data_IF_898132756002
#
_entry.id   IF_898132756002
#
_cell.length_a   1.000
_cell.length_b   1.000
_cell.length_c   1.000
_cell.angle_alpha   90.00
_cell.angle_beta   90.00
_cell.angle_gamma   90.00
#
_symmetry.space_group_name_H-M   'P 1'
#
loop_
_entity.id
_entity.type
_entity.pdbx_description
1 polymer ?
#
# COMPACT_ATOMS: atom_id res chain seq x y z
N UNK A 1 16.31 -8.52 2.21
CA UNK A 1 15.45 -7.86 2.30
C UNK A 1 14.72 -6.39 2.48
N UNK A 2 14.63 -6.05 0.88
CA UNK A 2 13.91 -4.37 0.31
C UNK A 2 12.59 -4.08 0.78
N UNK A 3 12.92 -2.47 1.45
CA UNK A 3 11.39 -2.44 1.80
C UNK A 3 11.46 -0.88 1.04
N UNK A 4 10.53 -0.54 0.05
CA UNK A 4 10.08 0.32 -0.80
C UNK A 4 8.68 1.31 -0.05
N UNK A 5 8.58 2.42 0.32
CA UNK A 5 7.25 3.00 0.41
C UNK A 5 6.67 4.58 -0.63
N UNK A 6 5.77 4.17 -0.74
CA UNK A 6 4.79 4.70 -1.87
C UNK A 6 3.99 6.08 -0.94
N UNK A 7 4.19 7.18 -1.07
CA UNK A 7 3.09 8.36 -0.39
C UNK A 7 2.44 8.69 -1.93
N UNK A 8 1.21 8.62 -1.75
CA UNK A 8 0.54 9.36 -2.96
C UNK A 8 -0.49 10.86 -1.98
N UNK A 9 -0.98 11.63 -3.16
CA UNK A 9 -1.50 12.92 -2.37
C UNK A 9 -2.60 12.78 -1.90
N UNK A 10 -3.30 11.46 -2.37
CA UNK A 10 -4.64 11.18 -1.75
C UNK A 10 -4.52 11.01 -0.05
N UNK A 11 -3.34 10.83 0.89
CA UNK A 11 -3.55 10.38 1.82
C UNK A 11 -2.67 8.77 2.02
N UNK A 12 -3.06 8.31 1.16
CA UNK A 12 -2.34 7.06 0.97
C UNK A 12 -1.36 6.50 0.72
N UNK A 13 -0.94 5.36 0.66
CA UNK A 13 0.20 5.02 0.66
C UNK A 13 0.52 2.76 0.30
N UNK A 14 1.67 2.63 -0.62
CA UNK A 14 2.26 1.45 -0.17
C UNK A 14 3.13 0.95 0.56
N UNK A 15 3.06 -0.03 1.46
CA UNK A 15 4.31 -0.35 1.94
C UNK A 15 4.81 -2.02 1.24
N UNK A 16 6.18 -1.79 0.53
CA UNK A 16 6.13 -3.16 -0.69
C UNK A 16 7.41 -3.66 0.05
N UNK A 17 7.52 -4.93 0.79
CA UNK A 17 8.59 -5.42 1.02
C UNK A 17 8.52 -6.76 -0.16
N UNK A 18 10.37 -6.51 -0.66
CA UNK A 18 10.77 -7.63 -1.28
C UNK A 18 11.80 -7.95 -0.81
N UNK A 19 12.13 -9.57 -0.78
CA UNK A 19 13.31 -10.23 0.15
C UNK A 19 13.06 -11.94 0.51
N UNK A 20 14.69 -12.44 0.56
CA UNK A 20 14.64 -13.70 0.51
C UNK A 20 14.19 -14.17 2.04
N UNK A 21 12.92 -15.02 2.72
CA UNK A 21 12.38 -14.83 3.61
C UNK A 21 11.08 -14.14 3.23
N UNK A 22 10.70 -13.35 2.73
CA UNK A 22 9.24 -13.28 2.47
C UNK A 22 8.36 -14.52 1.23
N UNK A 23 7.38 -14.32 1.46
CA UNK A 23 6.42 -14.89 0.36
C UNK A 23 6.63 -14.29 -0.99
N UNK A 24 7.56 -13.74 -1.47
CA UNK A 24 7.72 -12.91 -2.68
C UNK A 24 8.16 -11.26 -2.25
N UNK A 25 6.88 -10.82 -3.40
CA UNK A 25 7.28 -9.46 -3.38
C UNK A 25 5.85 -9.23 -2.64
N UNK A 26 5.52 -8.49 -1.64
CA UNK A 26 4.62 -8.25 -0.97
C UNK A 26 4.43 -6.58 -0.68
N UNK A 27 2.57 -6.25 -1.01
CA UNK A 27 2.62 -5.04 -0.52
C UNK A 27 1.10 -4.92 0.66
N UNK A 28 1.42 -3.79 1.28
CA UNK A 28 0.40 -3.26 2.99
C UNK A 28 -0.18 -2.37 1.97
N UNK A 29 -1.39 -2.01 2.25
CA UNK A 29 -2.08 -0.35 2.02
C UNK A 29 -1.85 0.46 3.47
N UNK A 30 -1.09 1.58 3.22
CA UNK A 30 -0.87 2.28 4.79
C UNK A 30 -1.76 4.18 4.11
N UNK A 31 -2.00 4.27 5.41
CA UNK A 31 -2.38 5.47 5.73
C UNK A 31 -1.36 6.50 6.27
N UNK A 32 -1.58 8.15 5.82
CA UNK A 32 -0.32 8.69 6.46
C UNK A 32 -1.22 9.81 6.91
N UNK A 33 -0.77 10.36 8.31
CA UNK A 33 -1.64 10.91 9.36
C UNK A 33 -0.87 12.40 8.64
N UNK A 34 -1.25 13.13 9.73
CA UNK A 34 -0.92 14.72 9.58
C UNK A 34 0.31 14.78 10.40
N UNK A 35 0.41 14.41 11.25
CA UNK A 35 1.57 14.49 12.01
C UNK A 35 3.21 13.56 11.10
N UNK A 36 2.53 13.22 10.11
CA UNK A 36 3.50 12.41 9.34
C UNK A 36 3.92 10.79 9.53
N UNK A 37 3.44 10.01 10.72
CA UNK A 37 3.68 8.89 10.80
C UNK A 37 2.26 8.04 10.15
N UNK A 38 2.18 6.38 9.91
CA UNK A 38 1.70 6.36 9.41
C UNK A 38 1.37 4.93 9.28
N UNK A 39 0.10 4.53 9.22
CA UNK A 39 -0.26 2.90 9.90
C UNK A 39 -1.05 2.00 8.50
N UNK A 40 -0.99 0.96 8.83
CA UNK A 40 -1.81 -0.02 7.96
C UNK A 40 -2.99 0.03 8.02
N UNK A 41 -3.50 0.32 6.81
CA UNK A 41 -4.87 0.36 6.26
C UNK A 41 -5.79 -0.64 5.82
N UNK A 42 -6.68 -1.28 6.67
CA UNK A 42 -7.43 -2.44 6.38
C UNK A 42 -8.68 -1.73 6.07
N UNK A 43 -8.94 -0.27 5.95
CA UNK A 43 -10.41 0.23 5.93
C UNK A 43 -10.73 0.12 3.93
N UNK A 44 -9.81 -0.36 2.77
CA UNK A 44 -9.45 -0.23 1.47
C UNK A 44 -10.09 -1.59 0.92
N UNK A 45 -11.09 -1.96 0.50
CA UNK A 45 -11.63 -2.71 -0.91
C UNK A 45 -9.76 -3.39 -1.89
N UNK A 46 -9.13 -2.65 -1.55
CA UNK A 46 -7.69 -3.08 -2.45
C UNK A 46 -7.05 -4.70 -1.91
N UNK A 47 -7.53 -4.29 -0.31
CA UNK A 47 -6.91 -5.77 0.64
C UNK A 47 -7.60 -5.52 1.76
N UNK A 48 -7.54 -6.75 2.26
CA UNK A 48 -7.67 -7.03 3.53
C UNK A 48 -6.73 -7.35 4.51
N UNK A 49 -5.63 -7.60 3.89
CA UNK A 49 -4.66 -7.93 4.67
C UNK A 49 -3.47 -7.48 3.88
N UNK A 50 -2.09 -7.92 3.95
CA UNK A 50 -0.82 -8.10 3.23
C UNK A 50 -0.84 -9.17 1.62
N UNK A 51 -0.78 -8.13 0.76
CA UNK A 51 -0.60 -9.60 -0.30
C UNK A 51 0.51 -9.79 -0.67
N UNK A 52 1.03 -10.84 -0.68
CA UNK A 52 2.22 -11.56 -0.92
C UNK A 52 1.93 -12.35 -2.21
N UNK A 53 3.49 -12.56 -2.97
CA UNK A 53 3.81 -13.27 -3.98
C UNK A 53 3.42 -12.49 -5.28
N UNK A 54 3.37 -11.09 -5.21
CA UNK A 54 3.17 -10.62 -6.21
C UNK A 54 3.94 -10.66 -7.35
N UNK A 55 3.06 -10.32 -8.45
CA UNK A 55 4.41 -9.91 -9.38
C UNK A 55 4.50 -8.81 -10.12
N UNK A 56 5.45 -8.35 -10.86
CA UNK A 56 5.26 -6.14 -11.65
C UNK A 56 4.41 -5.75 -11.51
N UNK A 57 3.70 -6.12 -12.48
CA UNK A 57 2.00 -6.38 -13.16
C UNK A 57 1.14 -5.93 -12.11
N UNK A 58 1.43 -7.00 -11.37
CA UNK A 58 -0.12 -7.18 -10.03
C UNK A 58 0.41 -5.93 -8.83
N UNK A 59 1.46 -5.85 -8.80
CA UNK A 59 2.43 -4.37 -7.87
C UNK A 59 1.74 -3.01 -8.45
N UNK A 60 2.03 -2.94 -9.66
CA UNK A 60 1.72 -1.76 -10.56
C UNK A 60 -0.05 -1.48 -10.82
N UNK A 61 -0.92 -2.58 -11.17
CA UNK A 61 -1.67 -2.22 -10.57
C UNK A 61 -2.22 -1.88 -9.21
N UNK A 62 -1.94 -2.52 -8.45
CA UNK A 62 -2.23 -2.16 -7.02
C UNK A 62 -2.02 -0.54 -6.55
N UNK A 63 -0.64 -0.60 -7.25
CA UNK A 63 -0.12 0.90 -6.76
C UNK A 63 -1.16 1.88 -6.99
N UNK A 64 -1.56 1.53 -8.51
CA UNK A 64 -2.31 2.53 -9.04
C UNK A 64 -4.18 2.36 -8.72
N UNK A 65 -4.86 1.19 -8.24
CA UNK A 65 -5.45 1.57 -7.23
C UNK A 65 -5.75 2.11 -5.97
N UNK A 66 -4.36 1.97 -5.31
CA UNK A 66 -3.90 3.10 -3.96
C UNK A 66 -4.20 4.44 -4.18
N UNK A 67 -3.33 5.02 -5.34
CA UNK A 67 -3.16 6.09 -5.94
C UNK A 67 -4.69 6.62 -6.37
N UNK A 68 -5.45 5.86 -6.92
CA UNK A 68 -6.74 6.41 -7.14
C UNK A 68 -7.77 5.98 -5.88
N UNK A 69 -7.47 5.75 -4.74
CA UNK A 69 -8.68 6.15 -3.57
C UNK A 69 -9.20 6.88 -3.66
N UNK A 70 -10.61 7.30 -3.32
CA UNK A 70 -11.05 9.02 -2.94
C UNK A 70 -10.70 8.81 -2.07
N UNK A 71 -9.92 10.27 -1.82
CA UNK A 71 -9.19 10.22 -0.21
C UNK A 71 -10.11 10.83 0.81
N UNK A 72 -11.45 10.74 0.57
CA UNK A 72 -12.74 10.21 1.37
C UNK A 72 -12.51 11.16 2.58
N UNK A 73 -11.93 12.43 2.03
CA UNK A 73 -13.15 13.72 3.12
C UNK A 73 -14.60 13.19 2.58
N UNK A 74 -15.29 12.07 2.65
CA UNK A 74 -16.98 12.60 2.59
C UNK A 74 -17.46 12.57 3.98
N UNK A 75 -17.43 13.88 4.47
CA UNK A 75 -18.11 14.98 5.51
C UNK A 75 -19.01 13.90 6.56
#
# INVERSE_FOLDING_TARGET
>A
MQRTRYKFENSFGASVIYGPGSFGLELAVIRYNKDGSWDIDYSTDITDDVVGRLTPDELDNLLGRIQALDGGDNE
#
